data_IF_514152095803
#
_entry.id   IF_514152095803
#
_cell.length_a   1.000
_cell.length_b   1.000
_cell.length_c   1.000
_cell.angle_alpha   90.00
_cell.angle_beta   90.00
_cell.angle_gamma   90.00
#
_symmetry.space_group_name_H-M   'P 1'
#
loop_
_entity.id
_entity.type
_entity.pdbx_description
1 polymer ?
#
# COMPACT_ATOMS: atom_id res chain seq x y z
N UNK A 1 41.05 -27.00 -12.35
CA UNK A 1 39.89 -27.35 -11.48
C UNK A 1 39.45 -26.10 -10.64
N UNK A 2 38.74 -24.76 -11.30
CA UNK A 2 38.21 -23.87 -10.37
C UNK A 2 37.07 -24.18 -9.09
N UNK A 3 37.03 -23.74 -7.78
CA UNK A 3 36.44 -23.61 -6.85
C UNK A 3 34.94 -23.01 -7.73
N UNK A 4 33.55 -23.23 -7.25
CA UNK A 4 32.34 -22.79 -7.83
C UNK A 4 32.62 -21.44 -7.06
N UNK A 5 32.37 -20.38 -7.49
CA UNK A 5 32.14 -18.49 -7.02
C UNK A 5 30.56 -18.88 -6.20
N UNK A 6 30.64 -19.30 -4.81
CA UNK A 6 29.38 -18.87 -4.14
C UNK A 6 28.58 -17.72 -4.84
N UNK A 7 27.18 -17.85 -5.16
CA UNK A 7 26.38 -16.68 -4.84
C UNK A 7 26.16 -16.21 -3.64
N UNK A 8 26.19 -14.75 -3.58
CA UNK A 8 26.13 -13.82 -2.20
C UNK A 8 24.61 -14.76 -1.44
N UNK A 9 24.83 -15.26 -0.69
CA UNK A 9 23.56 -15.56 0.33
C UNK A 9 22.98 -14.25 0.90
N UNK A 10 21.99 -13.83 0.42
CA UNK A 10 21.69 -12.78 0.72
C UNK A 10 20.41 -13.31 1.84
N UNK A 11 21.84 -12.63 2.91
CA UNK A 11 21.29 -13.01 4.78
C UNK A 11 19.77 -12.10 4.93
N UNK A 12 18.37 -12.63 4.36
CA UNK A 12 16.71 -11.52 5.13
C UNK A 12 17.55 -11.78 6.50
N UNK A 13 18.08 -10.64 7.10
CA UNK A 13 17.79 -10.80 8.65
C UNK A 13 16.28 -10.83 9.02
N UNK A 14 16.21 -12.12 9.32
CA UNK A 14 14.74 -12.09 10.12
C UNK A 14 14.05 -11.31 10.98
N UNK A 15 13.49 -10.48 10.76
CA UNK A 15 12.79 -10.05 11.57
C UNK A 15 11.62 -10.86 12.64
N UNK A 16 11.73 -10.18 13.92
CA UNK A 16 12.21 -10.95 15.48
C UNK A 16 10.21 -11.46 15.25
N UNK A 17 9.81 -12.00 16.45
CA UNK A 17 8.65 -12.80 16.08
C UNK A 17 7.00 -11.99 16.70
N UNK A 18 6.53 -11.37 15.42
CA UNK A 18 5.28 -10.92 15.19
C UNK A 18 5.38 -11.73 13.74
N UNK A 19 4.29 -12.47 14.31
CA UNK A 19 2.95 -12.90 13.25
C UNK A 19 3.43 -12.93 11.28
N UNK A 20 4.22 -13.83 11.65
CA UNK A 20 4.84 -14.03 10.34
C UNK A 20 4.18 -15.22 9.15
N UNK A 21 2.46 -14.94 8.87
CA UNK A 21 2.06 -16.37 8.03
C UNK A 21 0.28 -14.84 7.77
N UNK A 22 0.09 -13.90 7.57
CA UNK A 22 -1.18 -13.35 7.28
C UNK A 22 -0.97 -13.70 5.79
N UNK A 23 -0.20 -13.50 5.08
CA UNK A 23 -0.45 -13.58 3.17
C UNK A 23 -1.23 -14.84 2.59
N UNK A 24 -1.49 -15.58 3.66
CA UNK A 24 -2.54 -16.82 2.63
C UNK A 24 -3.91 -16.75 3.17
N UNK A 25 -4.02 -15.48 4.04
CA UNK A 25 -5.70 -15.52 4.58
C UNK A 25 -6.55 -14.79 4.04
N UNK A 26 -5.76 -14.01 2.79
CA UNK A 26 -6.04 -12.91 1.66
C UNK A 26 -7.55 -13.03 1.06
N UNK A 27 -8.42 -14.19 0.86
CA UNK A 27 -9.45 -14.41 0.19
C UNK A 27 -10.77 -14.52 1.11
N UNK A 28 -10.68 -14.79 2.18
CA UNK A 28 -12.41 -14.28 2.77
C UNK A 28 -13.15 -13.00 2.69
N UNK A 29 -14.55 -13.44 3.01
CA UNK A 29 -15.38 -13.02 2.10
C UNK A 29 -15.36 -11.63 3.35
N UNK A 30 -15.26 -11.38 4.28
CA UNK A 30 -14.67 -10.23 5.30
C UNK A 30 -13.55 -9.22 4.28
N UNK A 31 -13.02 -10.04 4.33
CA UNK A 31 -11.01 -9.70 3.25
C UNK A 31 -11.53 -8.65 2.06
N UNK A 32 -12.37 -9.11 1.38
CA UNK A 32 -12.70 -8.39 0.27
C UNK A 32 -14.19 -7.78 0.42
N UNK A 33 -14.88 -7.55 1.46
CA UNK A 33 -15.37 -6.70 2.07
C UNK A 33 -14.75 -5.18 2.40
N UNK A 34 -13.63 -5.50 3.11
CA UNK A 34 -12.65 -4.26 3.56
C UNK A 34 -12.37 -4.03 2.37
N UNK A 35 -11.49 -4.86 1.34
CA UNK A 35 -11.10 -4.24 0.06
C UNK A 35 -11.59 -3.12 -0.78
N UNK A 36 -13.11 -3.50 -0.59
CA UNK A 36 -14.06 -2.80 -1.35
C UNK A 36 -14.40 -1.74 -0.88
N UNK A 37 -14.37 -1.33 0.66
CA UNK A 37 -14.40 -0.54 1.84
C UNK A 37 -13.51 0.42 1.70
N UNK A 38 -12.09 0.22 1.38
CA UNK A 38 -11.15 0.99 1.88
C UNK A 38 -10.62 1.69 0.38
N UNK A 39 -11.57 1.41 -0.90
CA UNK A 39 -10.73 1.71 -1.97
C UNK A 39 -11.22 3.02 -1.92
N UNK A 40 -10.11 4.33 -2.45
CA UNK A 40 -10.14 5.44 -2.58
C UNK A 40 -11.42 5.85 -3.74
N UNK A 41 -12.20 6.54 -3.35
CA UNK A 41 -13.43 6.91 -4.13
C UNK A 41 -12.87 8.34 -4.80
N UNK A 42 -12.29 9.53 -4.16
CA UNK A 42 -12.03 10.50 -4.71
C UNK A 42 -10.57 11.02 -4.49
N UNK A 43 -10.48 12.13 -5.41
CA UNK A 43 -8.91 12.40 -5.51
C UNK A 43 -8.43 13.62 -4.01
N UNK A 44 -7.65 13.16 -3.66
CA UNK A 44 -7.14 13.70 -2.42
C UNK A 44 -7.02 15.35 -2.70
N UNK A 45 -6.25 15.64 -3.89
CA UNK A 45 -6.16 16.39 -4.28
C UNK A 45 -7.55 18.09 -5.21
N UNK A 46 -7.81 17.16 -5.35
CA UNK A 46 -9.20 18.14 -6.11
C UNK A 46 -10.69 17.15 -5.69
N UNK A 47 -11.14 16.66 -4.64
CA UNK A 47 -11.77 15.98 -4.66
C UNK A 47 -12.85 15.22 -5.63
N UNK A 48 -12.75 15.37 -6.39
CA UNK A 48 -13.32 14.73 -7.86
C UNK A 48 -13.31 13.32 -7.56
N UNK A 49 -14.56 12.59 -8.10
CA UNK A 49 -13.97 11.13 -8.48
C UNK A 49 -13.26 10.58 -9.37
N UNK A 50 -12.48 9.67 -9.17
CA UNK A 50 -11.38 8.87 -10.29
C UNK A 50 -11.70 8.88 -11.32
N UNK A 51 -13.40 8.61 -11.85
CA UNK A 51 -13.58 8.33 -13.08
C UNK A 51 -12.96 7.28 -13.93
N UNK A 52 -11.94 7.67 -15.19
CA UNK A 52 -11.32 7.21 -15.90
C UNK A 52 -9.67 7.22 -15.16
N UNK A 53 -9.78 7.44 -14.14
CA UNK A 53 -8.54 7.45 -13.65
C UNK A 53 -8.03 5.74 -13.14
N UNK A 54 -6.65 5.55 -12.65
CA UNK A 54 -6.40 4.51 -12.02
C UNK A 54 -5.80 4.46 -10.93
N UNK A 55 -6.92 3.10 -10.13
CA UNK A 55 -6.63 2.86 -8.85
C UNK A 55 -5.72 1.67 -8.74
N UNK A 56 -4.83 1.13 -8.23
CA UNK A 56 -3.63 0.05 -8.00
C UNK A 56 -3.64 -0.38 -6.45
N UNK A 57 -4.02 -1.15 -6.08
CA UNK A 57 -3.50 -1.39 -4.55
C UNK A 57 -2.73 -2.35 -4.87
N UNK A 58 -1.51 -2.23 -3.57
CA UNK A 58 -0.46 -2.90 -3.43
C UNK A 58 -0.39 -2.64 -2.01
N UNK A 59 0.59 -4.00 -1.32
CA UNK A 59 1.09 -3.87 0.01
C UNK A 59 2.59 -3.03 0.19
N UNK A 60 2.99 -2.65 1.55
CA UNK A 60 4.06 -2.20 1.98
C UNK A 60 4.46 -2.98 3.31
N UNK A 61 5.09 -4.16 3.21
CA UNK A 61 5.17 -4.72 4.53
C UNK A 61 3.63 -4.85 5.19
N UNK A 62 2.85 -4.49 6.59
CA UNK A 62 1.80 -5.22 6.53
C UNK A 62 0.87 -3.72 6.08
N UNK A 63 1.16 -2.74 5.95
CA UNK A 63 0.19 -1.59 5.37
C UNK A 63 -0.45 -1.59 3.69
N UNK A 64 -1.27 -1.36 3.47
CA UNK A 64 -2.44 -1.55 2.36
C UNK A 64 -2.26 0.02 1.78
N UNK A 65 -1.75 -0.29 0.77
CA UNK A 65 -1.66 1.52 -0.26
C UNK A 65 -1.77 1.07 -1.46
N UNK A 66 -2.60 2.27 -1.70
CA UNK A 66 -3.33 2.81 -3.01
C UNK A 66 -2.48 3.89 -3.92
N UNK A 67 -1.69 3.15 -5.14
CA UNK A 67 -1.60 4.15 -6.28
C UNK A 67 -2.63 4.25 -6.82
N UNK A 68 -3.14 5.92 -7.07
CA UNK A 68 -3.87 6.81 -7.63
C UNK A 68 -3.68 7.64 -8.18
N UNK A 69 -4.01 7.58 -10.06
CA UNK A 69 -3.73 8.67 -10.96
C UNK A 69 -4.99 9.29 -11.27
N UNK A 70 -5.36 10.74 -10.93
CA UNK A 70 -6.63 11.21 -11.24
C UNK A 70 -6.53 11.94 -12.68
N UNK A 71 -7.89 11.55 -13.78
CA UNK A 71 -7.94 12.20 -14.44
C UNK A 71 -8.10 13.59 -14.43
N UNK A 72 -8.74 13.96 -13.82
CA UNK A 72 -9.26 15.25 -13.78
C UNK A 72 -8.47 16.36 -13.60
N UNK A 73 -7.69 15.93 -12.43
CA UNK A 73 -6.48 17.02 -12.16
C UNK A 73 -5.06 16.40 -12.14
N UNK A 74 -5.06 15.80 -12.93
CA UNK A 74 -3.48 14.90 -14.06
C UNK A 74 -2.91 14.69 -12.18
N UNK A 75 -3.19 14.43 -11.46
CA UNK A 75 -2.12 14.36 -10.14
C UNK A 75 -2.52 12.71 -9.80
N UNK A 76 -0.90 12.18 -9.21
CA UNK A 76 -0.84 11.08 -8.47
C UNK A 76 -0.83 11.18 -6.99
N UNK A 77 -1.40 10.21 -6.75
CA UNK A 77 -1.49 10.18 -4.89
C UNK A 77 -1.01 8.67 -4.47
N UNK A 78 -0.59 8.26 -3.26
CA UNK A 78 -0.27 7.37 -2.59
C UNK A 78 -0.91 7.54 -1.76
N UNK A 79 -2.44 6.58 -1.18
CA UNK A 79 -3.36 6.59 -0.17
C UNK A 79 -3.15 5.52 0.86
N UNK A 80 -2.87 5.59 1.87
CA UNK A 80 -3.31 4.59 2.87
C UNK A 80 -4.12 4.58 3.98
N UNK A 81 -4.88 3.65 4.19
CA UNK A 81 -5.78 3.91 4.98
C UNK A 81 -4.79 4.38 6.60
N UNK A 82 -5.59 5.27 7.42
CA UNK A 82 -5.01 5.49 8.67
C UNK A 82 -6.39 6.00 9.60
N UNK A 83 -6.08 5.22 10.82
CA UNK A 83 -7.27 5.54 11.55
C UNK A 83 -7.10 6.92 12.52
N UNK A 84 -5.91 7.62 12.68
CA UNK A 84 -5.93 8.94 13.21
C UNK A 84 -4.93 9.47 12.00
N UNK A 85 -4.49 10.83 11.47
CA UNK A 85 -3.95 11.67 11.22
C UNK A 85 -3.77 13.30 11.67
N UNK A 86 -2.51 12.92 12.36
CA UNK A 86 -1.96 14.28 13.24
C UNK A 86 -1.26 15.21 12.03
N UNK A 87 -1.68 16.54 12.44
CA UNK A 87 -0.75 17.15 11.34
C UNK A 87 -0.94 18.10 12.48
N UNK A 88 0.87 19.23 11.94
CA UNK A 88 1.10 20.47 12.97
C UNK A 88 1.20 21.08 11.75
N UNK A 89 0.11 22.60 12.16
CA UNK A 89 0.12 23.66 11.22
C UNK A 89 1.19 24.31 12.01
N UNK A 90 2.23 24.48 11.12
CA UNK A 90 3.07 25.87 11.23
C UNK A 90 2.71 27.26 10.74
N UNK A 91 2.46 27.52 12.07
CA UNK A 91 1.77 29.20 11.67
C UNK A 91 3.05 29.91 10.98
N UNK A 92 2.87 31.16 10.17
CA UNK A 92 3.63 31.21 9.16
C UNK A 92 4.20 32.90 9.97
#
# INVERSE_FOLDING_TARGET
MAPAEGRPQLQILAGGPGDRHHWLKRHDAEDQQRHLADRPRLCPWCGRSYGEGIIVEYWTADTRVFHCWCSACRRAAEVSRADRVITHHLEH
#
